data_IF_691714920198
#
_entry.id   IF_691714920198
#
_cell.length_a   1.000
_cell.length_b   1.000
_cell.length_c   1.000
_cell.angle_alpha   90.00
_cell.angle_beta   90.00
_cell.angle_gamma   90.00
#
_symmetry.space_group_name_H-M   'P 1'
#
loop_
_entity.id
_entity.type
_entity.pdbx_description
1 polymer ?
#
# COMPACT_ATOMS: atom_id res chain seq x y z
N UNK A 1 -2.15 8.38 -24.49
CA UNK A 1 -1.28 7.36 -24.94
C UNK A 1 -2.50 6.00 -23.79
N UNK A 2 -2.96 5.15 -24.77
CA UNK A 2 -3.63 4.17 -23.56
C UNK A 2 -2.86 3.14 -23.20
N UNK A 3 -2.80 3.01 -21.87
CA UNK A 3 -2.37 2.00 -20.87
C UNK A 3 -2.64 0.38 -21.57
N UNK A 4 -1.71 -0.34 -21.89
CA UNK A 4 -1.91 -1.67 -22.44
C UNK A 4 -3.00 -2.61 -21.14
N UNK A 5 -3.22 -3.06 -21.05
CA UNK A 5 -3.91 -4.00 -20.46
C UNK A 5 -2.88 -5.04 -19.55
N UNK A 6 -1.81 -5.71 -20.19
CA UNK A 6 -0.58 -5.82 -19.36
C UNK A 6 -0.06 -4.93 -18.76
N UNK A 7 -0.09 -3.44 -18.65
CA UNK A 7 0.86 -2.29 -17.92
C UNK A 7 -0.08 -2.12 -17.11
N UNK A 8 -1.66 -2.26 -17.03
CA UNK A 8 -2.42 -2.01 -15.75
C UNK A 8 -2.39 -3.57 -14.95
N UNK A 9 -2.40 -4.65 -15.26
CA UNK A 9 -2.18 -5.54 -14.57
C UNK A 9 -0.30 -5.08 -13.53
N UNK A 10 0.50 -4.78 -14.70
CA UNK A 10 1.64 -4.77 -13.46
C UNK A 10 1.75 -3.52 -12.83
N UNK A 11 0.82 -2.61 -12.93
CA UNK A 11 0.66 -1.28 -11.88
C UNK A 11 0.13 -1.82 -10.60
N UNK A 12 -1.50 -2.86 -11.15
CA UNK A 12 -1.98 -3.15 -9.98
C UNK A 12 -1.34 -4.39 -9.21
N UNK A 13 -0.57 -5.21 -9.67
CA UNK A 13 0.67 -5.89 -8.98
C UNK A 13 1.16 -5.19 -7.87
N UNK A 14 2.16 -4.43 -8.73
CA UNK A 14 2.87 -3.42 -7.58
C UNK A 14 2.12 -2.60 -6.88
N UNK A 15 0.64 -2.11 -6.60
CA UNK A 15 0.13 -1.42 -6.06
C UNK A 15 -0.19 -1.93 -4.96
N UNK A 16 -0.66 -3.50 -4.95
CA UNK A 16 -0.95 -4.71 -3.91
C UNK A 16 0.39 -5.23 -3.08
N UNK A 17 1.21 -5.39 -4.02
CA UNK A 17 2.65 -5.37 -2.88
C UNK A 17 2.85 -4.42 -1.61
N UNK A 18 2.54 -2.83 -2.30
CA UNK A 18 2.69 -2.16 -1.10
C UNK A 18 1.74 -2.57 -0.37
N UNK A 19 0.50 -2.36 -0.27
CA UNK A 19 -0.18 -2.93 0.64
C UNK A 19 0.06 -4.46 1.53
N UNK A 20 0.50 -5.40 0.50
CA UNK A 20 1.37 -6.82 1.49
C UNK A 20 2.44 -6.06 2.80
N UNK A 21 3.35 -4.88 2.06
CA UNK A 21 4.14 -4.68 3.00
C UNK A 21 3.67 -3.89 4.34
N UNK A 22 2.75 -2.95 3.82
CA UNK A 22 2.01 -2.10 5.17
C UNK A 22 1.32 -2.94 6.04
N UNK A 23 0.31 -3.98 5.34
CA UNK A 23 0.03 -4.97 6.39
C UNK A 23 0.91 -6.16 7.28
N UNK A 24 2.02 -5.93 7.04
CA UNK A 24 2.44 -6.84 7.98
C UNK A 24 3.84 -6.66 8.98
N UNK A 25 3.41 -6.31 10.33
CA UNK A 25 4.09 -5.47 10.96
C UNK A 25 5.47 -6.77 10.97
N UNK A 26 5.83 -7.85 10.90
CA UNK A 26 6.90 -8.65 10.77
C UNK A 26 7.34 -8.26 9.75
N UNK A 27 7.22 -7.72 8.76
CA UNK A 27 8.29 -7.08 7.18
C UNK A 27 8.26 -6.45 7.75
N UNK A 28 7.96 -5.18 8.41
CA UNK A 28 8.03 -3.52 8.73
C UNK A 28 9.35 -4.10 9.87
N UNK A 29 9.09 -4.53 11.00
CA UNK A 29 10.03 -4.43 11.84
C UNK A 29 11.50 -5.48 11.67
N UNK A 30 11.47 -6.07 10.01
CA UNK A 30 12.60 -6.82 9.45
C UNK A 30 13.61 -5.69 8.80
N UNK A 31 12.39 -5.14 7.58
CA UNK A 31 13.11 -4.51 6.91
C UNK A 31 13.02 -3.06 7.15
N UNK A 32 12.20 -2.00 7.41
CA UNK A 32 12.32 -0.53 7.98
C UNK A 32 12.70 -0.20 9.26
N UNK A 33 12.93 -1.39 10.27
CA UNK A 33 13.94 -0.78 11.57
C UNK A 33 15.29 -1.84 11.70
N UNK A 34 15.09 -3.05 10.98
CA UNK A 34 16.82 -3.41 11.16
C UNK A 34 17.26 -3.84 9.50
N UNK A 35 16.49 -3.23 8.29
CA UNK A 35 17.64 -3.16 7.29
C UNK A 35 17.85 -4.63 7.16
N UNK A 36 17.05 -6.08 7.40
CA UNK A 36 17.54 -7.00 7.21
C UNK A 36 17.01 -7.95 6.15
N UNK A 37 17.13 -7.65 4.90
CA UNK A 37 16.43 -8.52 3.47
C UNK A 37 17.16 -7.94 2.35
N UNK A 38 17.11 -8.70 1.12
CA UNK A 38 17.56 -8.32 -0.01
C UNK A 38 16.67 -6.77 -0.55
N UNK A 39 15.68 -6.56 -0.08
CA UNK A 39 14.82 -5.42 0.22
C UNK A 39 15.18 -4.38 0.57
N UNK A 40 15.76 -3.34 -0.40
CA UNK A 40 16.47 -2.24 -0.09
C UNK A 40 15.04 -0.94 0.17
N UNK A 41 13.99 -1.08 0.98
CA UNK A 41 13.02 -0.12 1.35
C UNK A 41 12.85 0.03 2.54
N UNK A 42 12.17 1.49 3.20
CA UNK A 42 11.97 1.83 4.28
C UNK A 42 10.85 2.21 4.38
N UNK A 43 10.18 2.81 5.65
CA UNK A 43 8.85 3.50 5.50
C UNK A 43 8.74 5.17 4.52
N UNK A 44 9.58 5.39 4.32
CA UNK A 44 9.82 6.79 4.12
C UNK A 44 9.39 6.36 2.30
N UNK A 45 10.05 5.71 1.57
CA UNK A 45 10.09 5.13 0.44
C UNK A 45 8.93 4.16 0.12
N UNK A 46 8.25 3.19 1.21
CA UNK A 46 7.08 3.02 1.27
C UNK A 46 5.78 3.60 0.74
N UNK A 47 5.96 5.18 1.46
CA UNK A 47 4.89 6.26 1.64
C UNK A 47 5.09 6.65 0.09
N UNK A 48 6.20 7.12 -0.36
CA UNK A 48 6.24 7.68 -1.47
C UNK A 48 5.89 7.00 -2.57
N UNK A 49 6.19 5.71 -2.75
CA UNK A 49 5.76 4.84 -3.87
C UNK A 49 4.33 4.83 -3.40
N UNK A 50 3.69 4.58 -2.60
CA UNK A 50 2.10 4.57 -1.92
C UNK A 50 1.71 5.61 -2.42
N UNK A 51 2.18 6.92 -2.53
CA UNK A 51 1.13 8.08 -2.68
C UNK A 51 0.93 8.17 -4.52
N UNK A 52 2.46 8.41 -5.07
CA UNK A 52 2.56 8.34 -6.52
C UNK A 52 1.90 7.00 -7.28
N UNK A 53 1.44 6.16 -6.62
CA UNK A 53 0.67 4.64 -7.55
C UNK A 53 -0.66 5.01 -7.12
N UNK A 54 -1.03 5.67 -6.00
CA UNK A 54 -2.14 5.61 -5.19
C UNK A 54 -3.11 6.58 -5.86
N UNK A 55 -2.22 8.27 -5.83
CA UNK A 55 -3.05 9.00 -6.71
C UNK A 55 -3.25 8.46 -7.82
N UNK A 56 -2.21 8.55 -8.78
CA UNK A 56 -2.52 7.94 -10.12
C UNK A 56 -3.78 6.95 -10.67
N UNK A 57 -3.72 5.74 -10.00
CA UNK A 57 -4.44 5.15 -9.87
C UNK A 57 -5.97 5.58 -9.06
N UNK A 58 -6.29 6.40 -7.97
CA UNK A 58 -7.52 6.83 -7.61
C UNK A 58 -8.21 7.66 -8.78
N UNK A 59 -7.39 8.45 -9.87
CA UNK A 59 -7.65 9.57 -10.96
C UNK A 59 -8.85 8.93 -11.46
N UNK A 60 -8.10 7.54 -12.21
CA UNK A 60 -8.19 6.54 -13.24
C UNK A 60 -8.91 5.60 -12.79
N UNK A 61 -9.68 5.03 -11.98
CA UNK A 61 -9.49 4.22 -11.50
C UNK A 61 -10.55 3.03 -11.99
N UNK A 62 -11.58 3.61 -12.70
CA UNK A 62 -12.09 3.25 -13.39
C UNK A 62 -11.52 1.76 -14.78
N UNK A 63 -10.53 2.57 -15.27
CA UNK A 63 -9.36 1.86 -16.01
C UNK A 63 -8.77 0.54 -15.90
N UNK A 64 -8.05 0.60 -14.71
CA UNK A 64 -7.72 -0.19 -13.70
C UNK A 64 -8.94 -1.41 -13.10
N UNK A 65 -10.31 -1.65 -13.87
CA UNK A 65 -11.21 -2.31 -13.34
C UNK A 65 -11.96 -2.55 -11.92
N UNK A 66 -11.26 -1.14 -11.23
CA UNK A 66 -11.58 -1.04 -9.43
C UNK A 66 -13.28 -0.89 -9.75
N UNK A 67 -13.83 -1.43 -8.63
CA UNK A 67 -14.94 -1.23 -8.15
C UNK A 67 -15.01 0.12 -7.16
N UNK A 68 -16.32 0.95 -7.57
CA UNK A 68 -17.02 1.82 -6.85
C UNK A 68 -16.30 1.61 -5.05
N UNK A 69 -16.89 0.28 -4.80
CA UNK A 69 -16.77 -0.03 -3.27
C UNK A 69 -15.18 -0.04 -2.93
N UNK A 70 -14.40 -0.59 -4.12
CA UNK A 70 -12.55 -0.60 -3.73
C UNK A 70 -12.42 0.88 -3.76
N UNK A 71 -12.63 2.06 -4.24
CA UNK A 71 -12.43 3.07 -4.45
C UNK A 71 -12.84 3.52 -3.61
N UNK A 72 -14.06 3.57 -2.82
CA UNK A 72 -13.93 4.54 -1.25
C UNK A 72 -13.07 3.82 -0.65
N UNK A 73 -13.11 2.46 -0.11
CA UNK A 73 -11.93 1.85 0.72
C UNK A 73 -10.83 2.22 0.73
N UNK A 74 -10.15 2.83 -0.71
CA UNK A 74 -8.69 3.33 -0.91
C UNK A 74 -8.39 4.81 -0.82
N UNK A 75 -9.71 5.63 -1.15
CA UNK A 75 -9.50 6.41 -0.85
C UNK A 75 -9.37 6.88 0.73
N UNK A 76 -10.25 6.46 1.48
CA UNK A 76 -10.50 6.07 3.07
C UNK A 76 -8.74 6.03 3.37
N UNK A 77 -8.41 5.00 2.88
CA UNK A 77 -6.90 4.65 3.42
C UNK A 77 -6.13 5.37 3.39
N UNK A 78 -5.94 6.06 1.97
CA UNK A 78 -4.95 6.68 1.41
C UNK A 78 -5.06 8.51 2.21
N UNK A 79 -6.11 9.02 2.36
CA UNK A 79 -6.42 10.02 3.58
C UNK A 79 -5.64 9.83 4.71
N UNK A 80 -6.37 8.73 5.40
CA UNK A 80 -5.97 8.38 6.74
C UNK A 80 -4.54 8.17 7.00
N UNK A 81 -3.65 7.62 5.63
CA UNK A 81 -2.09 7.10 5.43
C UNK A 81 -1.17 8.21 5.33
N UNK A 82 -2.31 9.43 4.25
CA UNK A 82 -1.56 10.50 4.33
C UNK A 82 -1.58 11.59 5.89
N UNK A 83 -2.36 11.45 6.27
CA UNK A 83 -2.30 12.57 8.02
C UNK A 83 -1.50 11.87 8.14
N UNK A 84 -1.25 10.46 9.02
CA UNK A 84 -0.40 9.95 9.51
C UNK A 84 1.00 9.89 9.44
N UNK A 85 1.10 9.95 7.64
CA UNK A 85 2.24 10.35 7.40
C UNK A 85 2.99 11.47 7.24
N UNK A 86 2.61 12.09 7.69
CA UNK A 86 2.74 13.62 7.56
C UNK A 86 3.25 13.83 8.68
N UNK A 87 2.84 13.52 9.65
CA UNK A 87 2.91 13.48 11.24
C UNK A 87 4.22 12.72 12.15
N UNK A 88 4.50 11.53 11.47
CA UNK A 88 5.27 10.22 11.49
C UNK A 88 6.08 9.77 10.54
N UNK A 89 7.63 9.75 10.56
CA UNK A 89 8.81 9.36 10.04
C UNK A 89 9.73 8.09 10.43
N UNK A 90 9.59 8.06 11.74
CA UNK A 90 10.08 6.73 11.93
C UNK A 90 9.73 5.76 12.96
N UNK A 91 9.58 4.84 11.91
CA UNK A 91 9.21 3.33 12.25
C UNK A 91 9.18 2.99 13.42
N UNK A 92 9.99 2.95 14.42
CA UNK A 92 10.60 2.65 15.78
C UNK A 92 9.55 3.50 16.92
N UNK A 93 9.21 4.61 16.46
CA UNK A 93 7.99 5.15 17.53
C UNK A 93 6.70 4.57 17.55
N UNK A 94 6.39 4.44 15.88
CA UNK A 94 4.96 4.12 15.72
C UNK A 94 4.55 2.94 15.56
N UNK A 95 5.58 1.97 15.07
CA UNK A 95 5.00 0.53 14.66
C UNK A 95 4.03 -0.45 15.65
N UNK A 96 4.59 -0.03 17.26
CA UNK A 96 3.08 -0.29 18.05
C UNK A 96 2.58 0.23 18.65
N UNK A 97 2.30 1.25 18.09
CA UNK A 97 0.90 1.62 18.29
C UNK A 97 -0.44 1.48 17.91
N UNK A 98 -1.50 1.69 18.60
CA UNK A 98 -2.87 1.06 18.32
C UNK A 98 -3.06 2.36 17.03
N UNK A 99 -2.06 3.33 16.55
CA UNK A 99 -2.91 4.11 15.75
C UNK A 99 -1.99 3.26 14.05
N UNK A 100 -0.95 3.09 14.50
CA UNK A 100 -0.51 1.98 13.07
C UNK A 100 -0.93 0.72 12.93
N UNK A 101 -1.41 0.03 14.30
CA UNK A 101 -2.07 -1.01 13.83
C UNK A 101 -3.37 -0.81 13.29
N UNK A 102 -4.24 0.25 13.84
CA UNK A 102 -5.51 0.21 12.64
C UNK A 102 -5.29 0.30 11.31
N UNK A 103 -4.00 1.29 10.59
CA UNK A 103 -3.61 1.34 9.00
C UNK A 103 -3.12 0.10 8.47
N UNK A 104 -2.40 -0.76 9.15
CA UNK A 104 -2.24 -1.98 8.73
C UNK A 104 -3.49 -3.01 9.02
N UNK A 105 -4.69 -2.91 9.61
CA UNK A 105 -5.89 -3.49 9.99
C UNK A 105 -6.49 -2.70 8.18
N UNK A 106 -6.52 -1.83 7.62
CA UNK A 106 -6.92 -1.18 6.93
C UNK A 106 -6.24 -1.63 5.62
N UNK A 107 -5.14 -1.48 5.83
CA UNK A 107 -4.40 -2.60 4.47
C UNK A 107 -4.70 -3.86 4.00
N UNK A 108 -5.16 -4.43 5.52
CA UNK A 108 -5.17 -6.27 5.14
C UNK A 108 -6.48 -5.97 4.43
N UNK A 109 -7.51 -5.04 4.86
CA UNK A 109 -9.47 -4.86 4.25
C UNK A 109 -8.89 -4.72 2.87
N UNK A 110 -7.92 -3.73 2.27
CA UNK A 110 -7.82 -3.53 0.88
C UNK A 110 -7.63 -4.61 0.33
N UNK A 111 -5.98 -5.62 0.94
CA UNK A 111 -5.86 -6.79 0.39
C UNK A 111 -7.33 -7.87 0.12
N UNK A 112 -7.74 -7.99 0.97
CA UNK A 112 -8.84 -9.07 1.02
C UNK A 112 -10.07 -8.35 -0.19
N UNK A 113 -10.55 -7.01 -0.39
CA UNK A 113 -11.04 -6.28 -1.14
C UNK A 113 -10.74 -6.33 -2.87
N UNK A 114 -9.96 -6.35 -2.98
CA UNK A 114 -8.98 -6.87 -4.10
C UNK A 114 -8.81 -8.45 -4.41
N UNK A 115 -9.51 -9.39 -3.59
CA UNK A 115 -9.08 -10.78 -4.34
C UNK A 115 -8.02 -10.93 -4.60
N UNK A 116 -6.81 -10.76 -4.21
CA UNK A 116 -5.65 -10.83 -5.28
C UNK A 116 -5.26 -11.89 -5.03
N UNK A 117 -5.24 -12.64 -5.65
CA UNK A 117 -4.88 -14.15 -5.69
C UNK A 117 -3.33 -14.23 -6.20
N UNK A 118 -2.31 -13.52 -5.67
CA UNK A 118 -0.80 -13.32 -6.24
C UNK A 118 -0.62 -15.13 -6.89
N UNK A 119 -0.61 -14.66 -8.51
CA UNK A 119 -0.56 -16.14 -9.45
C UNK A 119 1.24 -16.09 -9.35
N UNK A 120 1.42 -16.89 -8.80
CA UNK A 120 3.05 -17.21 -8.71
C UNK A 120 2.88 -17.79 -9.80
N UNK A 121 4.25 -17.04 -11.04
CA UNK A 121 4.69 -18.06 -12.10
C UNK A 121 6.02 -18.22 -11.52
#
# INVERSE_FOLDING_TARGET
MKISDENKKQILEGFIDIFTRISSKEYQKRIWIKGEGPEVDDFDDTACDFFVECDSILENYKDFGITDNQYQILKRFRDKFRTFSDENNWPQEFINTPEWEKITEMAKKILKAFNYQKTRK
#
